data_IF_732735478554
#
_entry.id   IF_732735478554
#
_cell.length_a   1.000
_cell.length_b   1.000
_cell.length_c   1.000
_cell.angle_alpha   90.00
_cell.angle_beta   90.00
_cell.angle_gamma   90.00
#
_symmetry.space_group_name_H-M   'P 1'
#
loop_
_entity.id
_entity.type
_entity.pdbx_description
1 polymer ?
#
# COMPACT_ATOMS: atom_id res chain seq x y z
N UNK A 1 -11.45 12.98 30.12
CA UNK A 1 -10.02 12.67 29.82
C UNK A 1 -9.47 11.86 28.45
N UNK A 2 -9.67 10.58 29.00
CA UNK A 2 -8.99 9.48 28.30
C UNK A 2 -9.35 9.00 26.83
N UNK A 3 -10.74 8.79 26.66
CA UNK A 3 -11.08 8.71 25.32
C UNK A 3 -10.80 9.80 24.27
N UNK A 4 -10.79 10.66 24.67
CA UNK A 4 -9.85 12.12 23.61
C UNK A 4 -8.39 12.00 23.38
N UNK A 5 -8.21 11.30 24.64
CA UNK A 5 -7.07 11.22 24.08
C UNK A 5 -6.29 9.86 23.14
N UNK A 6 -7.04 8.68 23.86
CA UNK A 6 -6.79 7.71 22.95
C UNK A 6 -7.32 7.61 21.14
N UNK A 7 -8.70 8.45 20.91
CA UNK A 7 -8.94 8.67 19.82
C UNK A 7 -7.94 9.44 18.91
N UNK A 8 -7.18 10.40 19.78
CA UNK A 8 -5.95 10.95 18.82
C UNK A 8 -4.88 10.79 18.21
N UNK A 9 -4.62 9.51 19.43
CA UNK A 9 -2.90 8.29 19.75
C UNK A 9 -3.93 7.50 18.12
N UNK A 10 -5.28 6.71 18.32
CA UNK A 10 -5.75 5.66 16.78
C UNK A 10 -5.54 7.01 15.76
N UNK A 11 -5.97 8.41 15.94
CA UNK A 11 -5.90 8.85 14.48
C UNK A 11 -4.31 9.05 14.12
N UNK A 12 -3.33 9.45 14.49
CA UNK A 12 -2.23 9.84 14.35
C UNK A 12 -1.25 8.15 13.64
N UNK A 13 -1.68 6.77 14.78
CA UNK A 13 -1.46 5.48 14.13
C UNK A 13 -1.62 5.27 12.40
N UNK A 14 -3.34 5.42 12.14
CA UNK A 14 -3.91 5.13 10.91
C UNK A 14 -2.95 6.31 10.08
N UNK A 15 -2.53 7.62 10.64
CA UNK A 15 -2.41 8.45 9.22
C UNK A 15 -0.84 7.70 9.01
N UNK A 16 0.03 7.56 10.22
CA UNK A 16 1.22 6.84 10.08
C UNK A 16 1.02 5.31 9.63
N UNK A 17 0.53 4.59 9.46
CA UNK A 17 0.04 3.19 8.90
C UNK A 17 -0.24 3.26 7.44
N UNK A 18 -1.08 4.07 7.07
CA UNK A 18 -1.62 4.57 5.73
C UNK A 18 -0.58 5.31 4.92
N UNK A 19 0.22 6.12 5.35
CA UNK A 19 1.48 6.93 5.04
C UNK A 19 2.57 5.81 4.48
N UNK A 20 2.54 4.96 5.51
CA UNK A 20 3.59 4.09 5.89
C UNK A 20 3.47 2.78 4.65
N UNK A 21 2.17 2.69 4.33
CA UNK A 21 1.68 1.51 3.36
C UNK A 21 1.42 1.98 2.45
N UNK A 22 1.08 3.13 1.82
CA UNK A 22 1.36 4.00 0.73
C UNK A 22 2.98 3.89 0.08
N UNK A 23 3.98 4.22 1.18
CA UNK A 23 5.30 4.55 1.01
C UNK A 23 6.22 3.39 0.19
N UNK A 24 5.91 2.41 1.10
CA UNK A 24 6.57 1.16 0.92
C UNK A 24 5.52 0.38 -0.56
N UNK A 25 4.59 0.86 -0.58
CA UNK A 25 3.83 0.02 -1.99
C UNK A 25 4.27 1.11 -3.28
N UNK A 26 4.83 2.46 -2.89
CA UNK A 26 4.76 2.93 -3.95
C UNK A 26 6.42 2.71 -4.22
N UNK A 27 7.42 2.70 -3.49
CA UNK A 27 8.79 2.50 -3.61
C UNK A 27 8.84 0.69 -4.39
N UNK A 28 8.01 -0.35 -3.69
CA UNK A 28 7.78 -1.42 -4.30
C UNK A 28 7.19 -1.67 -5.73
N UNK A 29 6.58 -0.56 -6.24
CA UNK A 29 5.88 -0.23 -7.82
C UNK A 29 7.24 0.35 -8.43
N UNK A 30 7.69 1.28 -7.98
CA UNK A 30 8.42 1.99 -8.75
C UNK A 30 10.05 0.74 -8.54
N UNK A 31 10.54 0.71 -7.80
CA UNK A 31 12.00 -0.94 -7.76
C UNK A 31 11.18 -2.21 -8.78
N UNK A 32 9.67 -2.04 -8.94
CA UNK A 32 9.39 -3.80 -9.76
C UNK A 32 9.36 -3.19 -11.33
N UNK A 33 9.61 -2.10 -11.78
CA UNK A 33 9.55 -1.31 -13.18
C UNK A 33 8.33 -0.41 -13.56
N UNK A 34 7.68 -0.21 -12.36
CA UNK A 34 6.46 0.43 -12.51
C UNK A 34 5.17 -0.47 -12.41
N UNK A 35 3.99 0.10 -12.33
CA UNK A 35 2.73 -0.62 -12.27
C UNK A 35 2.33 -1.32 -13.74
N UNK A 36 2.80 -0.87 -15.06
CA UNK A 36 2.54 -1.66 -15.95
C UNK A 36 3.32 -2.50 -16.47
N UNK A 37 4.41 -2.91 -15.40
CA UNK A 37 5.44 -3.73 -15.56
C UNK A 37 5.08 -4.90 -14.38
N UNK A 38 4.58 -4.79 -13.77
CA UNK A 38 4.07 -5.53 -12.33
C UNK A 38 2.74 -6.25 -13.02
N UNK A 39 1.57 -5.45 -13.85
CA UNK A 39 1.00 -5.57 -14.79
C UNK A 39 0.89 -7.02 -16.24
N UNK A 40 2.41 -6.96 -16.83
CA UNK A 40 2.91 -7.46 -17.58
C UNK A 40 3.40 -8.71 -17.15
N UNK A 41 4.21 -8.74 -16.01
CA UNK A 41 5.02 -10.01 -15.30
C UNK A 41 3.45 -11.02 -14.79
N UNK A 42 2.58 -10.11 -14.16
CA UNK A 42 1.74 -11.19 -13.70
C UNK A 42 0.99 -11.88 -14.96
N UNK A 43 0.56 -11.18 -16.05
CA UNK A 43 -0.02 -11.56 -17.14
C UNK A 43 0.99 -13.08 -17.45
N UNK A 44 1.97 -12.48 -17.55
CA UNK A 44 3.26 -13.57 -18.41
C UNK A 44 3.26 -14.83 -17.02
N UNK A 45 2.84 -14.29 -16.00
CA UNK A 45 3.33 -15.66 -15.07
C UNK A 45 1.76 -16.36 -14.90
N UNK A 46 0.87 -15.91 -16.13
CA UNK A 46 -0.62 -16.52 -15.82
C UNK A 46 -1.23 -16.64 -13.95
N UNK A 47 -1.02 -15.49 -13.65
CA UNK A 47 -1.57 -15.06 -12.42
C UNK A 47 -2.75 -14.16 -12.69
N UNK A 48 -2.90 -13.56 -13.76
CA UNK A 48 -4.11 -12.35 -14.34
C UNK A 48 -5.03 -13.40 -15.03
N UNK A 49 -6.43 -13.74 -13.96
CA UNK A 49 -7.28 -14.24 -14.93
C UNK A 49 -8.62 -13.27 -14.96
N UNK A 50 -8.41 -12.75 -16.59
CA UNK A 50 -9.47 -11.66 -16.66
C UNK A 50 -11.09 -12.25 -16.92
N UNK A 51 -11.23 -13.75 -17.08
CA UNK A 51 -12.67 -13.82 -17.37
C UNK A 51 -12.03 -15.40 -17.46
#
# INVERSE_FOLDING_TARGET
GGLKAVVWTDTIQLTITFGGLFGVLGLGIHAAGGLSEILRISDEGGRLVFF
#
